data_IF_291275100511
#
_entry.id   IF_291275100511
#
_cell.length_a   1.000
_cell.length_b   1.000
_cell.length_c   1.000
_cell.angle_alpha   90.00
_cell.angle_beta   90.00
_cell.angle_gamma   90.00
#
_symmetry.space_group_name_H-M   'P 1'
#
loop_
_entity.id
_entity.type
_entity.pdbx_description
1 polymer ?
#
# COMPACT_ATOMS: atom_id res chain seq x y z
N UNK A 1 -11.43 -7.26 -4.92
CA UNK A 1 -12.64 -5.78 -4.38
C UNK A 1 -11.80 -4.80 -3.47
N UNK A 2 -11.08 -5.16 -2.19
CA UNK A 2 -10.40 -4.39 -1.50
C UNK A 2 -9.38 -3.64 -1.70
N UNK A 3 -8.40 -4.24 -3.06
CA UNK A 3 -7.36 -3.62 -3.30
C UNK A 3 -7.05 -2.15 -4.19
N UNK A 4 -8.41 -2.64 -4.92
CA UNK A 4 -8.68 -1.74 -6.00
C UNK A 4 -9.09 -0.28 -5.77
N UNK A 5 -9.93 -0.50 -4.04
CA UNK A 5 -10.94 0.61 -3.73
C UNK A 5 -9.38 0.84 -2.29
N UNK A 6 -8.93 0.41 -2.13
CA UNK A 6 -7.36 1.36 -1.83
C UNK A 6 -6.56 2.16 -2.93
N UNK A 7 -5.99 1.76 -4.07
CA UNK A 7 -5.85 2.28 -5.22
C UNK A 7 -6.64 3.36 -5.60
N UNK A 8 -8.22 3.61 -5.32
CA UNK A 8 -8.88 4.80 -5.50
C UNK A 8 -8.87 5.88 -4.51
N UNK A 9 -8.69 5.51 -3.27
CA UNK A 9 -8.48 6.17 -2.18
C UNK A 9 -6.86 6.39 -1.93
N UNK A 10 -5.97 6.39 -2.46
CA UNK A 10 -4.57 6.55 -3.18
C UNK A 10 -5.15 7.96 -4.11
N UNK A 11 -5.20 7.51 -5.05
CA UNK A 11 -5.15 8.40 -6.30
C UNK A 11 -6.24 9.46 -5.68
N UNK A 12 -7.26 9.62 -4.52
CA UNK A 12 -7.91 10.81 -4.56
C UNK A 12 -6.81 11.66 -3.87
N UNK A 13 -5.99 11.04 -3.11
CA UNK A 13 -5.11 11.87 -2.06
C UNK A 13 -3.86 13.01 -3.58
N UNK A 14 -3.39 11.56 -3.86
CA UNK A 14 -2.46 12.25 -5.24
C UNK A 14 -2.12 11.49 -6.34
N UNK A 15 -1.74 12.09 -7.31
CA UNK A 15 -1.26 11.06 -8.60
C UNK A 15 -0.91 9.63 -8.66
N UNK A 16 -0.98 8.77 -9.21
CA UNK A 16 0.24 8.00 -8.82
C UNK A 16 1.44 8.30 -9.62
N UNK A 17 2.58 7.49 -9.41
CA UNK A 17 3.68 7.81 -10.26
C UNK A 17 3.42 7.65 -11.68
N UNK A 18 4.25 8.69 -12.53
CA UNK A 18 3.87 8.76 -14.42
C UNK A 18 4.35 6.83 -14.77
N UNK A 19 4.88 6.40 -14.46
CA UNK A 19 5.43 4.69 -14.83
C UNK A 19 4.80 3.83 -13.95
N UNK A 20 3.48 4.20 -13.35
CA UNK A 20 2.32 2.92 -12.86
C UNK A 20 1.19 3.44 -12.95
N UNK A 21 0.54 2.74 -14.12
CA UNK A 21 -1.20 2.56 -14.12
C UNK A 21 -1.48 1.63 -12.69
N UNK A 22 -3.10 1.84 -13.46
CA UNK A 22 -4.51 1.14 -12.58
C UNK A 22 -3.88 -0.23 -11.38
N UNK A 23 -3.58 -0.82 -13.14
CA UNK A 23 -3.71 -2.54 -12.67
C UNK A 23 -2.24 -2.97 -11.70
N UNK A 24 -1.13 -2.00 -12.51
CA UNK A 24 0.39 -2.34 -11.54
C UNK A 24 0.08 -1.51 -10.33
N UNK A 25 -0.61 -0.86 -9.79
CA UNK A 25 -0.94 -0.09 -8.61
C UNK A 25 -1.94 -1.17 -7.74
N UNK A 26 -2.64 -1.74 -8.40
CA UNK A 26 -3.73 -2.95 -7.66
C UNK A 26 -2.54 -4.39 -7.35
N UNK A 27 -1.84 -4.25 -8.19
CA UNK A 27 -0.81 -5.64 -8.19
C UNK A 27 -0.25 -5.23 -6.83
N UNK A 28 0.49 -4.14 -6.70
CA UNK A 28 1.52 -3.70 -5.81
C UNK A 28 0.47 -3.85 -4.56
N UNK A 29 -0.61 -3.09 -4.30
CA UNK A 29 -1.37 -3.35 -2.71
C UNK A 29 -1.80 -4.58 -2.56
N UNK A 30 -2.34 -5.45 -3.51
CA UNK A 30 -2.05 -7.30 -3.22
C UNK A 30 -0.81 -7.62 -2.88
N UNK A 31 0.08 -7.74 -3.15
CA UNK A 31 1.38 -7.85 -2.73
C UNK A 31 1.59 -7.54 -1.42
N UNK A 32 1.80 -6.38 -0.94
CA UNK A 32 1.46 -5.53 0.17
C UNK A 32 0.57 -6.49 1.23
N UNK A 33 -0.45 -6.66 0.63
CA UNK A 33 -1.77 -7.21 1.33
C UNK A 33 -1.60 -8.68 1.63
N UNK A 34 -0.76 -9.06 0.74
CA UNK A 34 -0.70 -10.80 0.87
C UNK A 34 -0.98 -11.17 2.21
N UNK A 35 -1.75 -12.47 2.34
CA UNK A 35 -2.14 -12.91 3.36
C UNK A 35 -0.87 -14.00 4.25
N UNK A 36 -0.04 -14.64 3.64
CA UNK A 36 1.43 -14.65 3.95
C UNK A 36 2.52 -13.83 4.64
N UNK A 37 2.13 -12.80 4.38
CA UNK A 37 3.01 -11.29 5.01
C UNK A 37 2.50 -11.22 6.21
N UNK A 38 0.74 -10.76 5.94
CA UNK A 38 0.06 -10.19 6.94
C UNK A 38 0.46 -11.54 8.51
N UNK A 39 0.45 -12.49 7.71
CA UNK A 39 0.85 -13.85 8.99
C UNK A 39 2.09 -14.09 9.68
N UNK A 40 2.97 -13.82 8.50
CA UNK A 40 4.23 -13.41 9.08
C UNK A 40 4.80 -12.60 10.22
N UNK A 41 3.98 -11.28 9.85
CA UNK A 41 4.54 -9.88 10.52
C UNK A 41 3.50 -9.89 11.78
N UNK A 42 1.95 -10.67 11.95
CA UNK A 42 1.45 -10.46 12.89
C UNK A 42 1.82 -12.06 13.91
N UNK A 43 2.13 -13.01 13.43
CA UNK A 43 2.14 -14.58 13.84
C UNK A 43 3.32 -14.59 14.46
N UNK A 44 4.22 -14.84 13.75
CA UNK A 44 6.07 -15.01 13.47
C UNK A 44 6.60 -13.61 14.42
N UNK A 45 6.04 -12.63 14.15
CA UNK A 45 6.85 -11.29 14.43
C UNK A 45 6.34 -10.52 15.34
N UNK A 46 5.25 -11.02 15.88
CA UNK A 46 4.27 -10.26 17.08
C UNK A 46 3.80 -9.17 16.92
N UNK A 47 3.80 -8.81 15.70
CA UNK A 47 2.84 -7.09 15.30
C UNK A 47 1.60 -7.14 15.51
N UNK A 48 0.72 -5.94 16.03
CA UNK A 48 -0.39 -6.04 16.04
C UNK A 48 -1.07 -5.78 14.64
N UNK A 49 -2.12 -5.96 14.31
CA UNK A 49 -2.75 -5.60 13.23
C UNK A 49 -2.88 -3.98 12.69
N UNK A 50 -3.08 -3.23 14.32
CA UNK A 50 -2.95 -1.87 14.08
C UNK A 50 -1.36 -1.47 13.51
N UNK A 51 -0.43 -1.86 14.01
CA UNK A 51 1.15 -1.49 13.55
C UNK A 51 1.13 -2.19 11.93
N UNK A 52 0.40 -3.19 11.49
CA UNK A 52 0.23 -3.57 10.53
C UNK A 52 0.25 -2.14 9.54
N UNK A 53 -1.36 -2.18 9.65
CA UNK A 53 -2.03 -1.04 8.92
C UNK A 53 -1.32 0.62 8.88
N UNK A 54 -0.38 0.61 9.71
CA UNK A 54 0.37 1.89 9.90
C UNK A 54 1.40 1.44 9.21
N UNK A 55 2.23 0.48 9.08
CA UNK A 55 3.51 0.00 8.43
C UNK A 55 2.90 0.13 6.91
N UNK A 56 1.44 -0.49 6.22
CA UNK A 56 1.58 -0.78 5.29
C UNK A 56 0.57 0.58 4.59
N UNK A 57 0.75 1.49 4.94
CA UNK A 57 0.55 2.78 4.46
C UNK A 57 1.71 3.45 4.11
N UNK A 58 2.49 3.29 5.11
CA UNK A 58 3.56 3.84 4.20
C UNK A 58 4.65 3.88 2.92
N UNK A 59 5.26 2.40 2.92
CA UNK A 59 5.18 1.90 1.42
C UNK A 59 4.12 1.94 -0.13
N UNK A 60 3.20 1.89 0.57
CA UNK A 60 1.93 1.91 -0.30
C UNK A 60 1.80 3.35 -1.15
N UNK A 61 2.09 4.65 0.13
CA UNK A 61 2.25 5.71 -0.58
C UNK A 61 3.62 6.07 -1.24
N UNK A 62 4.35 5.41 -0.45
CA UNK A 62 5.42 5.61 -1.67
C UNK A 62 5.77 5.14 -2.57
N UNK A 63 5.45 4.16 -2.94
CA UNK A 63 5.70 3.16 -3.73
C UNK A 63 4.82 3.79 -5.31
N UNK A 64 3.42 3.96 -5.11
CA UNK A 64 2.73 4.16 -5.81
C UNK A 64 1.91 6.09 -5.96
N UNK A 65 2.05 6.87 -4.88
CA UNK A 65 1.99 8.24 -5.27
C UNK A 65 3.48 8.55 -5.98
N UNK A 66 3.39 9.94 -6.48
CA UNK A 66 4.43 10.82 -6.60
C UNK A 66 4.58 11.90 -5.35
N UNK A 67 5.94 11.50 -4.49
CA UNK A 67 6.05 12.23 -3.82
C UNK A 67 6.24 13.68 -3.67
N UNK A 68 5.46 14.72 -3.13
CA UNK A 68 5.20 15.89 -3.06
C UNK A 68 6.70 16.52 -2.88
N UNK A 69 8.04 16.86 -3.50
CA UNK A 69 8.69 17.38 -3.46
C UNK A 69 8.44 19.12 -2.17
N UNK A 70 8.41 19.04 -1.02
CA UNK A 70 8.22 20.41 -0.66
C UNK A 70 9.45 20.82 -0.66
N UNK A 71 9.40 22.02 -2.20
CA UNK A 71 10.51 23.34 -2.37
C UNK A 71 10.50 24.13 -0.69
#
# INVERSE_FOLDING_TARGET
MTAAWIVDGLTTRAPLRANINRTRAIDTVWLLMDPAVFDRLTNDRGWTAQRYGTWFAGPALRLLNRSSRTT
#
